data_IF_135534547071
#
_entry.id   IF_135534547071
#
_cell.length_a   1.000
_cell.length_b   1.000
_cell.length_c   1.000
_cell.angle_alpha   90.00
_cell.angle_beta   90.00
_cell.angle_gamma   90.00
#
_symmetry.space_group_name_H-M   'P 1'
#
loop_
_entity.id
_entity.type
_entity.pdbx_description
1 polymer ?
#
# COMPACT_ATOMS: atom_id res chain seq x y z
N UNK A 1 7.82 48.03 -10.68
CA UNK A 1 7.52 47.46 -9.36
C UNK A 1 7.24 45.64 -9.73
N UNK A 2 5.83 45.36 -10.37
CA UNK A 2 5.77 43.97 -10.55
C UNK A 2 6.62 43.12 -11.06
N UNK A 3 7.68 43.77 -12.31
CA UNK A 3 8.52 42.35 -12.62
C UNK A 3 9.54 41.82 -11.57
N UNK A 4 10.09 42.76 -11.21
CA UNK A 4 11.14 41.95 -9.63
C UNK A 4 10.28 41.13 -8.77
N UNK A 5 9.08 41.59 -8.58
CA UNK A 5 8.20 40.50 -7.54
C UNK A 5 8.09 39.34 -7.89
N UNK A 6 7.41 39.39 -9.26
CA UNK A 6 7.26 37.66 -10.12
C UNK A 6 8.46 37.04 -10.20
N UNK A 7 9.69 37.44 -10.52
CA UNK A 7 11.17 37.05 -10.57
C UNK A 7 11.51 36.51 -8.82
N UNK A 8 11.36 37.36 -7.74
CA UNK A 8 11.96 37.00 -6.80
C UNK A 8 10.73 35.42 -6.41
N UNK A 9 9.30 35.74 -6.65
CA UNK A 9 8.24 34.36 -6.70
C UNK A 9 8.95 33.20 -7.45
N UNK A 10 9.12 33.37 -8.29
CA UNK A 10 9.62 32.42 -9.46
C UNK A 10 11.11 31.45 -9.33
N UNK A 11 11.81 32.44 -8.75
CA UNK A 11 13.59 31.98 -8.59
C UNK A 11 13.23 31.44 -6.91
N UNK A 12 12.73 31.70 -6.30
CA UNK A 12 12.44 31.19 -4.87
C UNK A 12 11.66 29.74 -5.06
N UNK A 13 10.38 29.99 -5.79
CA UNK A 13 9.81 28.56 -6.07
C UNK A 13 10.65 27.74 -6.57
N UNK A 14 11.39 28.00 -7.97
CA UNK A 14 11.98 27.20 -8.55
C UNK A 14 13.65 26.26 -7.57
N UNK A 15 13.98 27.30 -6.98
CA UNK A 15 15.05 26.88 -5.65
C UNK A 15 14.45 25.82 -4.68
N UNK A 16 13.16 25.89 -4.22
CA UNK A 16 12.71 25.47 -2.86
C UNK A 16 12.27 23.90 -3.85
N UNK A 17 11.19 23.74 -4.87
CA UNK A 17 11.11 22.84 -5.90
C UNK A 17 12.33 22.26 -6.02
N UNK A 18 13.38 22.25 -6.55
CA UNK A 18 14.52 21.40 -6.99
C UNK A 18 15.08 20.90 -5.64
N UNK A 19 15.34 21.08 -4.21
CA UNK A 19 15.41 21.21 -3.42
C UNK A 19 14.60 19.94 -2.80
N UNK A 20 13.35 19.93 -2.94
CA UNK A 20 12.42 18.71 -2.58
C UNK A 20 12.79 17.71 -3.62
N UNK A 21 12.89 18.30 -4.91
CA UNK A 21 13.34 16.67 -5.64
C UNK A 21 14.40 16.55 -5.47
N UNK A 22 15.56 17.06 -5.30
CA UNK A 22 17.12 16.29 -4.50
C UNK A 22 16.48 15.71 -3.62
N UNK A 23 15.93 15.70 -2.38
CA UNK A 23 15.45 15.20 -1.23
C UNK A 23 14.64 13.97 -1.88
N UNK A 24 13.84 14.01 -2.65
CA UNK A 24 12.46 12.66 -2.92
C UNK A 24 13.59 11.87 -3.58
N UNK A 25 14.45 12.27 -4.72
CA UNK A 25 15.21 11.37 -5.33
C UNK A 25 16.28 10.89 -4.27
N UNK A 26 16.76 11.32 -3.19
CA UNK A 26 17.56 10.40 -2.54
C UNK A 26 16.90 9.64 -1.65
N UNK A 27 15.92 9.78 -1.24
CA UNK A 27 14.75 9.25 -0.27
C UNK A 27 14.23 7.62 -1.09
N UNK A 28 13.77 8.27 -2.52
CA UNK A 28 13.56 7.41 -3.43
C UNK A 28 14.44 6.23 -3.31
N UNK A 29 15.84 5.82 -3.57
CA UNK A 29 16.85 5.27 -4.16
C UNK A 29 17.01 4.53 -2.48
N UNK A 30 17.38 5.31 -1.18
CA UNK A 30 17.55 4.51 -0.39
C UNK A 30 16.12 3.87 -0.19
N UNK A 31 14.80 3.88 -0.21
CA UNK A 31 13.62 3.27 0.18
C UNK A 31 13.82 2.09 -0.97
N UNK A 32 13.87 1.85 -2.35
CA UNK A 32 14.49 1.13 -3.11
C UNK A 32 15.12 0.39 -3.04
N UNK A 33 16.56 0.05 -2.70
CA UNK A 33 17.52 -0.61 -2.27
C UNK A 33 17.09 -1.25 -0.70
N UNK A 34 16.09 -0.97 -0.02
CA UNK A 34 15.78 -1.21 1.32
C UNK A 34 14.87 -2.46 1.16
N UNK A 35 13.92 -1.80 0.15
CA UNK A 35 12.85 -3.04 -0.26
C UNK A 35 13.11 -3.69 -1.08
N UNK A 36 14.09 -3.58 -2.22
CA UNK A 36 14.23 -4.56 -3.02
C UNK A 36 13.92 -6.22 -3.33
N UNK A 37 14.23 -6.46 -2.09
CA UNK A 37 13.90 -7.79 -1.88
C UNK A 37 12.32 -8.13 -1.60
N UNK A 38 11.65 -7.06 -1.43
CA UNK A 38 10.41 -7.40 -0.74
C UNK A 38 9.33 -6.58 -1.65
N UNK A 39 9.89 -6.56 -3.19
CA UNK A 39 8.91 -6.00 -4.10
C UNK A 39 7.72 -7.11 -4.85
N UNK A 40 6.64 -6.83 -4.59
CA UNK A 40 5.69 -7.85 -4.98
C UNK A 40 5.23 -7.74 -6.40
N UNK A 41 4.74 -8.53 -6.81
CA UNK A 41 4.97 -8.48 -8.46
C UNK A 41 3.41 -7.94 -9.05
N UNK A 42 2.99 -7.08 -10.24
CA UNK A 42 2.05 -6.44 -10.31
C UNK A 42 0.90 -7.88 -10.43
N UNK A 43 1.24 -8.60 -11.14
CA UNK A 43 0.25 -10.08 -11.26
C UNK A 43 0.22 -10.33 -10.07
N UNK A 44 0.97 -10.68 -8.63
CA UNK A 44 0.09 -11.43 -7.68
C UNK A 44 -0.60 -10.55 -6.57
N UNK A 45 -0.28 -9.07 -7.33
CA UNK A 45 -1.46 -8.06 -6.64
C UNK A 45 -2.64 -8.23 -7.48
N UNK A 46 -2.81 -8.35 -9.00
CA UNK A 46 -4.36 -8.40 -9.64
C UNK A 46 -4.17 -10.09 -9.41
N UNK A 47 -3.92 -10.58 -8.71
CA UNK A 47 -4.59 -12.02 -8.40
C UNK A 47 -5.14 -11.99 -7.29
N UNK A 48 -4.36 -11.19 -6.03
CA UNK A 48 -4.95 -10.88 -4.82
C UNK A 48 -6.73 -10.28 -5.49
N UNK A 49 -6.43 -9.02 -5.71
CA UNK A 49 -7.60 -8.31 -5.96
C UNK A 49 -8.71 -8.70 -6.68
N UNK A 50 -8.59 -9.39 -7.63
CA UNK A 50 -9.55 -10.07 -8.82
C UNK A 50 -10.58 -11.55 -7.75
N UNK A 51 -9.29 -11.92 -6.87
CA UNK A 51 -9.76 -12.90 -6.35
C UNK A 51 -11.40 -12.81 -5.16
N UNK A 52 -12.58 -13.53 -5.64
CA UNK A 52 -13.67 -12.94 -5.50
C UNK A 52 -14.25 -14.24 -3.88
N UNK A 53 -13.27 -15.13 -3.88
CA UNK A 53 -13.56 -16.51 -3.15
C UNK A 53 -13.77 -16.11 -1.55
N UNK A 54 -14.62 -16.15 -1.24
CA UNK A 54 -14.84 -16.20 0.45
C UNK A 54 -14.23 -17.13 1.49
N UNK A 55 -12.47 -17.19 1.25
CA UNK A 55 -11.95 -17.97 2.29
C UNK A 55 -11.47 -18.57 3.19
N UNK A 56 -12.71 -17.16 4.08
CA UNK A 56 -12.85 -17.19 5.64
C UNK A 56 -14.15 -18.54 5.88
N UNK A 57 -15.05 -18.59 4.89
CA UNK A 57 -16.15 -19.34 4.97
C UNK A 57 -15.69 -21.23 5.00
N UNK A 58 -14.14 -21.30 4.33
CA UNK A 58 -13.77 -22.44 4.33
C UNK A 58 -13.37 -23.16 5.86
N UNK A 59 -13.49 -22.44 6.88
CA UNK A 59 -12.79 -22.51 8.08
C UNK A 59 -13.98 -21.88 9.23
N UNK A 60 -15.22 -22.92 9.48
CA UNK A 60 -16.42 -22.62 10.21
C UNK A 60 -15.65 -21.90 12.00
N UNK A 61 -14.87 -22.43 12.25
CA UNK A 61 -14.10 -22.10 13.56
C UNK A 61 -13.13 -20.71 13.56
N UNK A 62 -13.54 -20.11 12.31
CA UNK A 62 -12.00 -18.64 12.39
C UNK A 62 -12.55 -18.12 13.27
N UNK A 63 -13.41 -17.59 13.83
CA UNK A 63 -14.18 -16.42 14.83
C UNK A 63 -13.99 -16.71 16.36
N UNK A 64 -13.29 -18.24 16.40
CA UNK A 64 -12.82 -18.58 17.92
C UNK A 64 -11.69 -18.39 18.08
N UNK A 65 -11.33 -17.75 18.97
CA UNK A 65 -10.06 -17.74 19.82
C UNK A 65 -8.82 -19.14 20.32
N UNK A 66 -9.83 -20.25 19.82
CA UNK A 66 -9.35 -21.64 20.19
C UNK A 66 -8.66 -21.99 18.66
N UNK A 67 -9.27 -21.35 17.63
CA UNK A 67 -8.82 -21.53 16.23
C UNK A 67 -7.26 -21.36 15.95
N UNK A 68 -6.42 -23.04 15.66
CA UNK A 68 -5.06 -22.97 15.60
C UNK A 68 -4.98 -21.83 13.87
N UNK A 69 -4.00 -20.96 13.62
CA UNK A 69 -3.47 -20.28 12.71
C UNK A 69 -2.73 -20.61 11.75
N UNK A 70 -1.86 -21.61 11.84
CA UNK A 70 -1.33 -22.46 11.59
C UNK A 70 -1.44 -23.52 10.75
N UNK A 71 -2.69 -24.21 10.95
CA UNK A 71 -3.62 -24.64 9.40
C UNK A 71 -3.74 -24.11 8.28
N UNK A 72 -3.66 -22.94 8.51
CA UNK A 72 -3.86 -22.60 6.72
C UNK A 72 -2.60 -22.01 6.17
N UNK A 73 -3.08 -22.74 4.84
CA UNK A 73 -2.01 -22.22 3.85
C UNK A 73 -1.45 -21.33 3.95
N UNK A 74 -0.31 -20.70 3.51
CA UNK A 74 0.12 -19.65 3.31
C UNK A 74 -0.70 -18.55 2.13
N UNK A 75 -0.36 -19.54 1.14
CA UNK A 75 -1.23 -19.14 -0.29
C UNK A 75 -2.63 -17.90 0.17
N UNK A 76 -3.30 -19.06 1.23
CA UNK A 76 -4.68 -18.05 1.60
C UNK A 76 -4.33 -17.14 2.68
N UNK A 77 -3.57 -16.87 3.80
CA UNK A 77 -3.58 -16.38 4.92
C UNK A 77 -3.53 -15.21 4.31
N UNK A 78 -2.81 -14.63 2.90
CA UNK A 78 -2.96 -13.38 2.22
C UNK A 78 -4.44 -12.90 2.25
N UNK A 79 -5.22 -13.88 1.59
CA UNK A 79 -6.29 -13.33 0.85
C UNK A 79 -7.37 -13.29 2.36
N UNK A 80 -6.98 -14.06 3.54
CA UNK A 80 -7.98 -13.73 4.75
C UNK A 80 -7.98 -12.92 5.42
N UNK A 81 -6.31 -12.38 5.37
CA UNK A 81 -5.92 -10.84 5.91
C UNK A 81 -6.60 -9.87 4.75
N UNK A 82 -6.67 -9.99 3.72
CA UNK A 82 -7.51 -8.96 2.76
C UNK A 82 -8.53 -8.75 2.76
N UNK A 83 -9.21 -9.95 3.16
CA UNK A 83 -10.88 -10.21 3.79
C UNK A 83 -10.79 -9.74 5.28
N UNK A 84 -10.42 -9.89 6.09
CA UNK A 84 -10.28 -9.30 7.47
C UNK A 84 -10.61 -7.36 7.57
N UNK A 85 -9.92 -7.15 6.49
CA UNK A 85 -10.02 -5.78 6.06
C UNK A 85 -11.41 -4.88 5.83
N UNK A 86 -11.85 -6.03 5.14
CA UNK A 86 -13.30 -5.81 4.17
C UNK A 86 -14.17 -5.86 5.17
N UNK A 87 -14.09 -7.08 6.37
CA UNK A 87 -15.41 -7.47 7.55
C UNK A 87 -15.24 -6.42 8.68
N UNK A 88 -14.00 -5.94 9.06
CA UNK A 88 -14.18 -4.74 9.58
C UNK A 88 -14.52 -3.65 8.85
N UNK A 89 -14.81 -3.24 7.73
CA UNK A 89 -15.11 -2.34 7.16
C UNK A 89 -14.45 -1.17 7.04
N UNK A 90 -13.38 -1.44 7.05
CA UNK A 90 -11.95 -0.61 6.77
C UNK A 90 -11.62 -0.05 5.87
N UNK A 91 -11.61 -0.67 4.94
CA UNK A 91 -11.55 -0.34 3.30
C UNK A 91 -12.74 1.05 3.28
N UNK A 92 -14.38 1.05 3.64
CA UNK A 92 -14.66 1.64 2.81
C UNK A 92 -14.86 2.77 4.47
N UNK A 93 -14.14 2.74 5.40
CA UNK A 93 -13.98 3.79 6.48
C UNK A 93 -12.78 4.82 6.38
N UNK A 94 -12.45 4.09 5.81
CA UNK A 94 -10.75 4.84 5.27
C UNK A 94 -10.39 5.26 3.97
N UNK A 95 -11.62 4.96 2.98
CA UNK A 95 -11.30 4.88 1.84
C UNK A 95 -9.73 4.32 1.23
N UNK A 96 -9.62 3.40 1.63
CA UNK A 96 -8.29 2.23 1.43
C UNK A 96 -8.48 1.76 -0.03
N UNK A 97 -7.68 2.36 -0.90
CA UNK A 97 -7.51 1.54 -2.37
C UNK A 97 -7.15 0.16 -2.17
N UNK A 98 -7.76 -0.74 -2.77
CA UNK A 98 -7.67 -2.05 -2.90
C UNK A 98 -6.22 -2.55 -3.44
N UNK A 99 -5.95 -1.71 -4.78
CA UNK A 99 -4.56 -2.15 -5.16
C UNK A 99 -3.64 -1.46 -4.06
N UNK A 100 -3.83 -0.65 -3.38
CA UNK A 100 -2.68 -0.24 -2.57
C UNK A 100 -2.82 -0.64 -1.25
N UNK A 101 -3.71 -1.62 -0.78
CA UNK A 101 -4.04 -3.03 0.34
C UNK A 101 -3.64 -4.26 -0.04
N UNK A 102 -3.15 -4.35 -1.35
CA UNK A 102 -2.17 -5.48 -1.78
C UNK A 102 -1.08 -5.66 -2.43
N UNK A 103 -0.40 -4.51 -2.06
CA UNK A 103 0.77 -3.98 -2.17
C UNK A 103 2.11 -4.15 -1.27
#
# INVERSE_FOLDING_TARGET
MAFSVYCGISIMHSLVYKKVQDAQARNKLSNELMIYHMKVADEDVEQLTNCREDHILGFPEFFDFSFPTRTIPRKVTVHIAFQMFEVLGFVKRFQIDRDHLAK
#
